data_IF_925664947526
#
_entry.id   IF_925664947526
#
_cell.length_a   1.000
_cell.length_b   1.000
_cell.length_c   1.000
_cell.angle_alpha   90.00
_cell.angle_beta   90.00
_cell.angle_gamma   90.00
#
_symmetry.space_group_name_H-M   'P 1'
#
loop_
_entity.id
_entity.type
_entity.pdbx_description
1 polymer ?
#
# COMPACT_ATOMS: atom_id res chain seq x y z
N UNK A 1 -1.81 -7.82 17.92
CA UNK A 1 -0.25 -8.52 17.69
C UNK A 1 -0.22 -9.62 18.48
N UNK A 2 -1.14 -10.28 19.57
CA UNK A 2 -1.07 -11.42 20.35
C UNK A 2 -0.91 -12.58 19.02
N UNK A 3 -2.27 -12.27 18.41
CA UNK A 3 -2.63 -13.83 17.36
C UNK A 3 -1.83 -14.47 16.44
N UNK A 4 -1.76 -15.30 16.52
CA UNK A 4 -1.26 -15.85 15.26
C UNK A 4 -1.78 -15.83 14.10
N UNK A 5 -1.47 -15.55 12.69
CA UNK A 5 -2.78 -15.15 11.69
C UNK A 5 -2.33 -16.20 11.11
N UNK A 6 -1.00 -16.94 11.17
CA UNK A 6 -0.89 -18.72 10.47
C UNK A 6 -1.59 -19.20 10.79
N UNK A 7 -2.37 -19.66 12.40
CA UNK A 7 -3.33 -20.36 12.89
C UNK A 7 -4.82 -20.19 12.50
N UNK A 8 -5.18 -18.91 11.76
CA UNK A 8 -6.31 -18.84 11.53
C UNK A 8 -6.77 -18.95 10.18
N UNK A 9 -5.90 -18.44 9.33
CA UNK A 9 -6.12 -17.95 7.89
C UNK A 9 -5.47 -19.00 7.22
N UNK A 10 -4.66 -20.23 7.38
CA UNK A 10 -3.65 -21.00 6.94
C UNK A 10 -4.90 -22.17 6.53
N UNK A 11 -6.06 -22.52 6.67
CA UNK A 11 -6.68 -23.73 6.86
C UNK A 11 -7.19 -23.89 5.29
N UNK A 12 -7.81 -21.96 5.14
CA UNK A 12 -8.34 -21.92 3.64
C UNK A 12 -7.42 -21.22 2.48
N UNK A 13 -6.20 -21.04 2.32
CA UNK A 13 -5.68 -20.26 1.16
C UNK A 13 -4.18 -21.25 1.27
N UNK A 14 -3.41 -21.23 0.25
CA UNK A 14 -1.80 -22.08 -0.31
C UNK A 14 -0.96 -21.15 0.25
N UNK A 15 -1.32 -19.61 0.18
CA UNK A 15 -0.53 -19.03 0.88
C UNK A 15 -1.41 -17.98 1.06
N UNK A 16 -1.44 -17.58 3.11
CA UNK A 16 -2.53 -17.35 3.49
C UNK A 16 -1.64 -15.17 3.40
N UNK A 17 -2.66 -14.43 3.08
CA UNK A 17 -2.22 -12.91 2.94
C UNK A 17 -2.88 -12.33 4.06
N UNK A 18 -2.38 -10.62 4.23
CA UNK A 18 -3.04 -10.06 5.56
C UNK A 18 -2.59 -8.33 4.83
N UNK A 19 -3.69 -7.78 4.59
CA UNK A 19 -3.38 -6.13 4.78
C UNK A 19 -3.13 -5.70 6.18
N UNK A 20 -2.74 -4.95 5.95
CA UNK A 20 -1.92 -4.14 7.28
C UNK A 20 -1.85 -2.74 7.67
N UNK A 21 -3.62 -1.92 8.20
CA UNK A 21 -2.97 -0.25 8.09
C UNK A 21 -2.64 -0.27 9.45
N UNK A 22 -1.17 -0.49 10.25
CA UNK A 22 -0.88 -0.14 11.52
C UNK A 22 -1.55 1.39 12.09
N UNK A 23 -1.37 1.39 13.36
CA UNK A 23 -1.22 3.06 14.03
C UNK A 23 0.07 3.63 13.69
N UNK A 24 0.08 5.10 13.00
CA UNK A 24 1.16 5.14 12.64
C UNK A 24 2.02 5.78 13.72
N UNK A 25 1.96 6.00 14.50
CA UNK A 25 2.23 6.51 16.21
C UNK A 25 2.98 5.13 16.88
N UNK A 26 3.27 4.40 16.40
CA UNK A 26 3.96 3.05 16.60
C UNK A 26 3.83 1.72 15.59
N UNK A 27 4.21 1.70 14.67
CA UNK A 27 5.05 1.34 13.63
C UNK A 27 5.45 -0.25 13.88
N UNK A 28 6.73 -0.03 14.46
CA UNK A 28 7.52 -1.24 14.64
C UNK A 28 7.12 -2.30 15.46
N UNK A 29 6.46 -2.77 15.86
CA UNK A 29 5.35 -3.60 16.69
C UNK A 29 4.85 -4.51 15.44
N UNK A 30 4.52 -3.91 14.53
CA UNK A 30 3.67 -4.67 13.34
C UNK A 30 4.88 -4.59 12.23
N UNK A 31 5.63 -4.23 12.10
CA UNK A 31 6.61 -4.78 11.24
C UNK A 31 7.31 -5.77 11.91
N UNK A 32 7.88 -6.02 12.91
CA UNK A 32 8.28 -7.38 14.25
C UNK A 32 6.83 -7.97 13.65
N UNK A 33 6.02 -7.94 13.47
CA UNK A 33 4.81 -9.18 13.33
C UNK A 33 4.59 -9.35 11.98
N UNK A 34 5.23 -8.37 11.25
CA UNK A 34 5.30 -8.91 9.89
C UNK A 34 6.35 -9.83 9.04
N UNK A 35 7.62 -9.90 9.91
CA UNK A 35 8.48 -11.10 10.01
C UNK A 35 8.28 -11.93 10.47
N UNK A 36 7.80 -11.95 12.25
CA UNK A 36 7.58 -13.24 12.49
C UNK A 36 6.23 -14.05 11.49
N UNK A 37 4.96 -13.26 11.06
CA UNK A 37 4.70 -14.40 10.52
C UNK A 37 4.79 -14.75 9.03
N UNK A 38 5.91 -13.95 8.23
CA UNK A 38 6.57 -14.49 7.17
C UNK A 38 6.89 -15.55 7.04
N UNK A 39 7.63 -16.17 8.70
CA UNK A 39 8.52 -17.42 8.94
C UNK A 39 7.74 -18.28 9.23
N UNK A 40 6.34 -17.87 9.13
CA UNK A 40 4.98 -18.80 9.72
C UNK A 40 4.42 -19.23 7.89
N UNK A 41 4.43 -18.53 7.18
CA UNK A 41 4.40 -18.93 5.50
C UNK A 41 3.09 -18.04 5.23
N UNK A 42 2.97 -16.46 5.88
CA UNK A 42 2.19 -15.85 6.26
C UNK A 42 2.43 -14.38 4.95
N UNK A 43 1.69 -13.96 3.55
CA UNK A 43 2.15 -12.68 3.32
C UNK A 43 1.75 -11.77 3.87
N UNK A 44 2.38 -10.52 4.59
CA UNK A 44 2.00 -9.68 5.24
C UNK A 44 2.50 -7.99 4.11
N UNK A 45 0.99 -7.58 3.95
CA UNK A 45 1.38 -6.11 3.51
C UNK A 45 0.93 -4.86 4.23
N UNK A 46 1.92 -4.08 4.78
CA UNK A 46 1.33 -2.80 5.48
C UNK A 46 1.57 -1.59 4.72
N UNK A 47 0.52 -0.42 4.86
CA UNK A 47 0.72 0.75 4.19
C UNK A 47 1.05 1.71 5.55
N UNK A 48 2.20 1.88 5.33
CA UNK A 48 2.67 3.27 6.48
C UNK A 48 3.32 4.34 5.79
N UNK A 49 3.94 5.09 6.30
CA UNK A 49 4.83 6.73 5.58
C UNK A 49 5.85 5.88 5.02
N UNK A 50 6.26 6.29 3.90
CA UNK A 50 7.90 6.48 4.21
C UNK A 50 8.70 7.00 4.27
N UNK A 51 9.05 6.64 5.52
CA UNK A 51 9.88 7.62 6.37
C UNK A 51 11.47 6.54 6.79
N UNK A 52 12.36 6.51 5.59
CA UNK A 52 13.83 5.97 5.60
C UNK A 52 13.99 6.11 7.10
N UNK A 53 14.03 6.94 7.64
CA UNK A 53 14.95 7.93 9.13
C UNK A 53 14.77 7.19 10.38
N UNK A 54 13.57 6.25 10.11
CA UNK A 54 12.95 5.90 11.59
C UNK A 54 13.56 4.46 12.19
N UNK A 55 13.89 4.18 13.40
CA UNK A 55 14.14 2.81 13.74
C UNK A 55 13.41 1.77 13.44
N UNK A 56 11.90 1.55 12.60
CA UNK A 56 11.26 0.74 12.45
C UNK A 56 11.47 0.40 10.86
N UNK A 57 11.76 0.91 9.85
CA UNK A 57 12.26 1.00 8.52
C UNK A 57 12.76 -0.06 8.41
N UNK A 58 12.16 -1.44 8.18
CA UNK A 58 12.70 -2.80 7.55
C UNK A 58 13.33 -3.12 6.43
N UNK A 59 14.53 -1.92 6.40
CA UNK A 59 15.31 -1.92 4.46
C UNK A 59 15.98 -3.41 4.70
N UNK A 60 16.28 -4.05 5.21
CA UNK A 60 17.00 -5.43 5.54
C UNK A 60 16.20 -6.49 5.56
N UNK A 61 14.90 -6.68 6.01
CA UNK A 61 13.70 -7.38 6.47
C UNK A 61 12.66 -7.53 6.01
N UNK A 62 12.12 -6.18 4.74
CA UNK A 62 11.12 -6.33 4.34
C UNK A 62 11.88 -7.15 3.32
N UNK A 63 10.70 -8.14 2.33
CA UNK A 63 10.59 -8.87 0.96
C UNK A 63 11.01 -7.39 -0.49
N UNK A 64 9.71 -6.13 -0.41
CA UNK A 64 9.16 -5.40 -1.17
C UNK A 64 9.25 -4.38 -0.51
N UNK A 65 9.63 -2.87 -1.08
CA UNK A 65 8.51 -1.87 -0.72
C UNK A 65 8.61 -0.79 -1.66
N UNK A 66 6.94 -0.58 -1.68
CA UNK A 66 6.31 -0.27 -3.20
C UNK A 66 6.11 1.30 -2.75
N UNK A 67 6.72 2.59 -3.18
CA UNK A 67 6.40 4.11 -3.23
C UNK A 67 5.06 4.15 -4.22
N UNK A 68 3.56 4.57 -3.63
CA UNK A 68 2.74 4.97 -3.83
C UNK A 68 2.92 6.60 -4.69
N UNK A 69 2.76 6.22 -5.92
CA UNK A 69 2.87 7.82 -6.50
C UNK A 69 2.00 8.33 -7.55
N UNK A 70 2.05 9.56 -7.92
CA UNK A 70 1.23 10.23 -8.44
C UNK A 70 0.97 9.81 -10.38
N UNK A 71 0.48 10.38 -10.97
CA UNK A 71 -0.05 9.89 -12.18
C UNK A 71 -0.73 10.94 -12.88
N UNK A 72 -0.70 11.10 -14.38
CA UNK A 72 -1.57 12.32 -14.85
C UNK A 72 -2.88 10.91 -15.40
N UNK A 73 -3.81 11.98 -15.31
CA UNK A 73 -4.99 11.42 -15.51
C UNK A 73 -5.67 12.72 -16.75
N UNK A 74 -6.41 11.88 -18.21
CA UNK A 74 -6.79 12.07 -18.59
C UNK A 74 -8.35 12.42 -18.70
N UNK A 75 -8.51 14.11 -19.11
CA UNK A 75 -9.71 14.68 -18.92
C UNK A 75 -10.50 14.94 -19.88
N UNK A 76 -10.61 14.07 -20.92
CA UNK A 76 -10.25 14.34 -22.38
C UNK A 76 -9.74 15.20 -23.19
N UNK A 77 -10.50 16.37 -24.34
CA UNK A 77 -9.39 16.89 -24.88
C UNK A 77 -9.69 18.12 -25.54
N UNK A 78 -9.01 18.78 -25.60
CA UNK A 78 -9.35 20.56 -25.25
C UNK A 78 -9.95 20.73 -27.04
N UNK A 79 -11.29 21.40 -26.85
CA UNK A 79 -11.97 21.79 -27.90
C UNK A 79 -12.11 22.44 -28.75
N UNK A 80 -11.44 23.84 -28.88
CA UNK A 80 -11.13 24.72 -29.28
C UNK A 80 -9.33 25.20 -28.68
N UNK A 81 -8.79 26.29 -29.52
CA UNK A 81 -7.01 26.93 -29.16
C UNK A 81 -6.18 25.91 -29.68
N UNK A 82 -5.15 26.51 -29.61
CA UNK A 82 -3.79 25.84 -30.30
C UNK A 82 -3.68 24.50 -30.21
N UNK A 83 -3.52 24.29 -28.73
CA UNK A 83 -4.27 22.63 -28.65
C UNK A 83 -4.93 21.33 -28.99
N UNK A 84 -6.14 22.14 -29.77
CA UNK A 84 -7.24 21.35 -30.03
C UNK A 84 -7.42 19.95 -30.69
N UNK A 85 -8.02 18.94 -29.78
CA UNK A 85 -7.61 17.56 -30.35
C UNK A 85 -6.76 16.92 -29.33
N UNK A 86 -5.65 17.64 -28.96
CA UNK A 86 -4.81 17.31 -28.10
C UNK A 86 -5.62 16.39 -26.75
N UNK A 87 -4.74 16.08 -25.95
CA UNK A 87 -5.46 15.19 -24.47
C UNK A 87 -5.10 16.30 -23.25
N UNK A 88 -6.09 16.26 -22.54
CA UNK A 88 -6.10 17.10 -21.32
C UNK A 88 -5.71 16.58 -20.26
N UNK A 89 -4.18 16.91 -20.10
CA UNK A 89 -3.70 15.83 -18.61
C UNK A 89 -3.55 16.63 -17.45
N UNK A 90 -4.68 16.12 -15.80
CA UNK A 90 -4.18 16.40 -14.82
C UNK A 90 -3.00 15.82 -14.60
N UNK A 91 -2.61 16.37 -13.20
CA UNK A 91 -1.64 15.76 -12.35
C UNK A 91 -2.52 15.77 -10.99
N UNK A 92 -2.46 14.48 -10.68
CA UNK A 92 -2.90 13.84 -9.48
C UNK A 92 -1.70 13.00 -8.66
N UNK A 93 -1.59 13.60 -7.48
CA UNK A 93 -0.68 13.53 -6.48
C UNK A 93 -1.00 11.65 -6.04
N UNK A 94 0.24 11.22 -5.05
CA UNK A 94 0.57 9.41 -4.88
C UNK A 94 -0.29 9.63 -3.36
N UNK A 95 -0.42 10.77 -2.87
CA UNK A 95 -1.05 11.08 -1.27
C UNK A 95 -2.31 10.32 -1.41
N UNK A 96 -2.63 9.53 -0.39
CA UNK A 96 -3.62 8.38 -0.11
C UNK A 96 -4.47 9.24 1.33
N UNK A 97 -6.21 9.39 1.16
CA UNK A 97 -6.75 10.13 1.59
C UNK A 97 -7.68 8.99 2.54
N UNK A 98 -7.59 9.11 3.74
CA UNK A 98 -8.60 8.15 4.66
C UNK A 98 -9.97 8.25 4.41
N UNK A 99 -10.72 7.32 4.53
CA UNK A 99 -12.39 7.33 5.15
C UNK A 99 -12.48 7.34 6.76
N UNK A 100 -12.81 8.38 6.98
CA UNK A 100 -13.52 8.55 8.38
C UNK A 100 -14.57 7.52 8.78
N UNK A 101 -13.42 7.37 10.18
CA UNK A 101 -14.47 5.53 10.44
C UNK A 101 -15.81 5.92 11.25
N UNK A 102 -16.13 6.87 11.69
CA UNK A 102 -16.90 7.77 12.35
C UNK A 102 -18.45 8.11 11.07
N UNK A 103 -17.91 8.76 10.27
CA UNK A 103 -18.51 9.77 9.61
C UNK A 103 -18.88 8.60 8.00
N UNK A 104 -17.56 7.91 7.30
CA UNK A 104 -18.03 6.76 6.26
C UNK A 104 -17.80 7.93 5.41
N UNK A 105 -17.01 8.79 5.16
CA UNK A 105 -16.54 9.83 4.25
C UNK A 105 -15.14 9.89 4.27
N UNK A 106 -14.70 10.62 2.86
CA UNK A 106 -13.30 10.73 2.67
C UNK A 106 -12.98 11.86 3.35
N UNK A 107 -11.62 11.95 4.05
CA UNK A 107 -11.00 13.62 4.46
C UNK A 107 -10.73 13.99 3.47
N UNK A 108 -11.12 15.59 3.05
CA UNK A 108 -10.35 16.14 2.02
C UNK A 108 -9.21 16.08 1.99
N UNK A 109 -8.10 16.38 2.93
CA UNK A 109 -6.53 16.26 2.86
C UNK A 109 -6.20 14.89 2.81
N UNK A 110 -5.05 15.11 2.15
CA UNK A 110 -4.44 13.48 1.96
C UNK A 110 -3.34 13.60 3.46
N UNK A 111 -3.08 12.78 3.29
CA UNK A 111 -1.44 12.40 4.69
C UNK A 111 -1.04 13.54 4.36
N UNK A 112 -0.34 13.78 5.01
CA UNK A 112 0.91 15.13 4.97
C UNK A 112 2.45 14.12 4.90
N UNK A 113 2.42 12.79 5.30
CA UNK A 113 3.51 12.10 4.47
C UNK A 113 3.27 10.96 3.24
N UNK A 114 4.28 11.09 2.28
CA UNK A 114 3.86 10.35 1.32
C UNK A 114 4.08 8.56 2.04
N UNK A 115 3.42 7.89 1.63
CA UNK A 115 2.81 6.15 1.97
C UNK A 115 3.41 5.47 1.20
N UNK A 116 4.02 4.17 1.36
CA UNK A 116 4.33 3.24 0.80
C UNK A 116 3.68 1.54 1.21
N UNK A 117 4.11 0.89 -0.29
CA UNK A 117 3.56 -0.38 0.70
C UNK A 117 4.91 -1.23 1.08
N UNK A 118 4.84 -1.85 2.26
CA UNK A 118 5.98 -2.87 2.70
C UNK A 118 5.29 -4.35 2.62
N UNK A 119 6.29 -5.45 2.27
CA UNK A 119 6.06 -6.20 1.97
C UNK A 119 6.71 -7.60 2.23
N UNK A 120 6.28 -8.62 3.13
CA UNK A 120 6.65 -9.83 3.99
C UNK A 120 6.70 -10.97 3.26
N UNK A 121 6.89 -11.44 2.27
CA UNK A 121 6.78 -12.21 1.48
C UNK A 121 7.33 -13.78 1.86
N UNK A 122 6.79 -14.62 2.22
CA UNK A 122 7.49 -16.01 2.75
C UNK A 122 8.25 -16.34 1.64
N UNK A 123 7.89 -16.80 0.32
CA UNK A 123 8.95 -16.96 -0.65
C UNK A 123 10.37 -16.41 -0.50
N UNK A 124 10.18 -15.32 -0.70
CA UNK A 124 11.55 -14.35 -0.52
C UNK A 124 12.27 -13.77 0.62
N UNK A 125 12.08 -15.09 1.52
CA UNK A 125 13.32 -14.90 2.66
C UNK A 125 14.71 -15.45 1.98
N UNK A 126 15.70 -14.16 2.87
CA UNK A 126 17.51 -14.15 2.98
C UNK A 126 17.56 -13.48 1.32
N UNK A 127 16.26 -13.63 0.46
CA UNK A 127 16.72 -12.27 -0.74
C UNK A 127 16.78 -10.42 -0.48
N UNK A 128 17.40 -10.24 -1.27
CA UNK A 128 17.74 -8.80 -1.08
C UNK A 128 16.25 -7.74 -1.06
N UNK A 129 16.10 -6.76 -0.45
CA UNK A 129 14.73 -5.99 -0.39
C UNK A 129 14.79 -5.46 -1.61
N UNK A 130 13.50 -5.22 -2.38
CA UNK A 130 13.38 -5.24 -3.65
C UNK A 130 12.20 -3.69 -3.55
N UNK A 131 12.60 -2.95 -4.79
CA UNK A 131 11.96 -1.33 -4.54
C UNK A 131 11.70 -1.21 -5.61
N UNK A 132 10.22 -0.76 -6.07
CA UNK A 132 9.16 -0.68 -6.89
C UNK A 132 8.35 0.68 -6.80
N UNK A 133 7.49 1.09 -7.48
CA UNK A 133 6.66 2.15 -7.47
C UNK A 133 5.24 1.49 -7.95
N UNK A 134 4.14 2.32 -7.61
CA UNK A 134 2.72 2.10 -7.52
C UNK A 134 2.27 3.08 -8.31
N UNK A 135 1.17 3.37 -9.39
CA UNK A 135 0.29 4.48 -9.23
C UNK A 135 -0.58 4.54 -8.33
N UNK A 136 -0.93 5.64 -7.94
CA UNK A 136 -2.27 5.53 -7.12
C UNK A 136 -3.68 4.95 -7.90
N UNK A 137 -4.08 5.68 -8.76
CA UNK A 137 -4.92 5.55 -9.44
C UNK A 137 -4.92 3.01 -9.95
N UNK A 138 -3.95 3.15 -10.12
CA UNK A 138 -3.66 1.39 -10.54
C UNK A 138 -4.28 0.71 -9.08
N UNK A 139 -3.58 1.24 -8.04
CA UNK A 139 -4.02 0.48 -6.50
C UNK A 139 -4.86 0.74 -6.03
N UNK A 140 -5.96 1.92 -5.86
CA UNK A 140 -7.02 2.02 -6.46
C UNK A 140 -7.73 1.03 -7.25
N UNK A 141 -7.91 1.26 -8.06
CA UNK A 141 -8.46 -0.52 -9.09
C UNK A 141 -8.36 -1.56 -8.92
N UNK A 142 -7.26 -2.04 -8.36
CA UNK A 142 -6.78 -2.98 -7.77
C UNK A 142 -7.70 -3.71 -6.79
N UNK A 143 -7.65 -2.60 -5.59
CA UNK A 143 -8.75 -2.40 -4.45
C UNK A 143 -10.45 -2.72 -4.80
N UNK A 144 -10.39 -1.97 -5.59
CA UNK A 144 -12.02 -1.64 -6.29
C UNK A 144 -12.41 -3.08 -6.64
N UNK A 145 -11.38 -3.38 -7.68
CA UNK A 145 -11.67 -4.90 -8.03
C UNK A 145 -12.32 -6.30 -7.21
N UNK A 146 -10.74 -5.94 -6.18
CA UNK A 146 -11.17 -7.60 -4.77
C UNK A 146 -12.29 -6.81 -4.38
N UNK A 147 -12.89 -5.88 -4.17
CA UNK A 147 -14.12 -5.63 -3.36
C UNK A 147 -15.52 -5.94 -4.08
N UNK A 148 -15.33 -5.62 -5.44
CA UNK A 148 -16.75 -6.35 -6.49
C UNK A 148 -16.20 -7.62 -6.99
N UNK A 149 -15.04 -8.31 -6.22
CA UNK A 149 -15.38 -9.64 -6.87
C UNK A 149 -15.67 -10.72 -5.14
N UNK A 150 -16.20 -10.29 -4.22
CA UNK A 150 -16.82 -10.65 -3.35
C UNK A 150 -18.45 -10.50 -3.45
#
# INVERSE_FOLDING_TARGET
LKIDWSADIIPFEETPAVWINPPYSNILPWVDKGVEQQNKGVLSTLLVPRDNRTEWWPHDRASKIIDIVGYYEEQGVYKSGPNKGEPKLKWRSGGIRFINSRTGKEEPAELNKPMCLIEFNPHLIGQPCQFGTIQKNVLMAMGHNALNEK
#
